data_IF_681095782301
#
_entry.id   IF_681095782301
#
_cell.length_a   1.000
_cell.length_b   1.000
_cell.length_c   1.000
_cell.angle_alpha   90.00
_cell.angle_beta   90.00
_cell.angle_gamma   90.00
#
_symmetry.space_group_name_H-M   'P 1'
#
loop_
_entity.id
_entity.type
_entity.pdbx_description
1 polymer ?
#
# COMPACT_ATOMS: atom_id res chain seq x y z
N UNK A 1 31.53 -43.33 -21.70
CA UNK A 1 30.14 -42.73 -21.74
C UNK A 1 30.08 -41.72 -20.85
N UNK A 2 30.84 -42.19 -19.48
CA UNK A 2 30.64 -41.18 -18.73
C UNK A 2 31.22 -39.44 -18.59
N UNK A 3 31.69 -39.16 -19.63
CA UNK A 3 32.05 -37.48 -19.92
C UNK A 3 30.86 -36.89 -20.43
N UNK A 4 30.04 -37.81 -21.25
CA UNK A 4 28.92 -37.52 -21.65
C UNK A 4 27.63 -37.31 -21.36
N UNK A 5 27.29 -37.80 -19.87
CA UNK A 5 26.44 -37.64 -18.86
C UNK A 5 27.00 -36.54 -18.16
N UNK A 6 28.11 -36.38 -17.48
CA UNK A 6 28.97 -35.15 -16.90
C UNK A 6 28.75 -34.03 -17.54
N UNK A 7 29.09 -33.59 -18.92
CA UNK A 7 28.52 -32.83 -19.59
C UNK A 7 26.80 -32.36 -19.75
N UNK A 8 26.35 -33.37 -19.99
CA UNK A 8 24.88 -33.39 -20.14
C UNK A 8 23.91 -32.90 -18.92
N UNK A 9 24.32 -33.32 -17.59
CA UNK A 9 24.13 -32.81 -16.41
C UNK A 9 24.77 -31.22 -15.82
N UNK A 10 26.21 -31.00 -16.46
CA UNK A 10 26.41 -29.83 -16.72
C UNK A 10 25.55 -28.80 -16.99
N UNK A 11 25.39 -28.95 -17.85
CA UNK A 11 24.67 -27.80 -18.86
C UNK A 11 23.17 -28.14 -18.31
N UNK A 12 22.44 -29.18 -18.16
CA UNK A 12 21.45 -29.07 -17.43
C UNK A 12 21.24 -27.70 -16.21
N UNK A 13 21.98 -28.48 -15.07
CA UNK A 13 22.69 -27.19 -13.97
C UNK A 13 22.55 -26.13 -14.64
N UNK A 14 23.51 -25.21 -15.66
CA UNK A 14 23.69 -24.08 -16.28
C UNK A 14 22.03 -23.42 -16.27
N UNK A 15 21.25 -24.36 -17.30
CA UNK A 15 20.00 -23.78 -17.58
C UNK A 15 19.51 -23.62 -16.38
N UNK A 16 19.57 -24.06 -15.21
CA UNK A 16 18.48 -24.16 -14.25
C UNK A 16 19.30 -23.30 -13.59
N UNK A 17 20.06 -22.59 -13.03
CA UNK A 17 21.11 -21.80 -12.42
C UNK A 17 20.76 -20.19 -13.55
N UNK A 18 20.11 -20.30 -14.59
CA UNK A 18 20.60 -19.31 -15.17
C UNK A 18 18.76 -18.88 -15.34
N UNK A 19 18.31 -20.21 -15.70
CA UNK A 19 16.27 -19.72 -15.19
C UNK A 19 16.19 -19.14 -13.66
N UNK A 20 16.59 -19.77 -12.78
CA UNK A 20 16.40 -19.02 -11.11
C UNK A 20 16.80 -17.75 -11.52
N UNK A 21 18.11 -17.73 -11.73
CA UNK A 21 18.70 -15.88 -11.28
C UNK A 21 17.54 -14.85 -12.36
N UNK A 22 17.05 -15.47 -13.30
CA UNK A 22 16.07 -14.29 -14.18
C UNK A 22 14.92 -14.08 -13.67
N UNK A 23 14.34 -15.17 -12.88
CA UNK A 23 13.56 -15.12 -12.35
C UNK A 23 13.05 -14.43 -11.21
N UNK A 24 14.62 -14.78 -10.38
CA UNK A 24 14.71 -13.61 -8.69
C UNK A 24 14.91 -12.46 -9.41
N UNK A 25 15.32 -12.08 -10.87
CA UNK A 25 15.96 -10.71 -10.80
C UNK A 25 14.38 -10.43 -11.47
N UNK A 26 13.73 -10.47 -11.90
CA UNK A 26 12.72 -9.81 -12.42
C UNK A 26 12.05 -9.98 -11.04
N UNK A 27 11.67 -10.50 -10.42
CA UNK A 27 10.69 -10.39 -8.61
C UNK A 27 11.84 -8.85 -8.12
N UNK A 28 12.87 -8.86 -8.33
CA UNK A 28 13.03 -7.74 -7.53
C UNK A 28 12.91 -6.68 -8.15
N UNK A 29 12.49 -6.31 -9.74
CA UNK A 29 12.60 -5.30 -10.04
C UNK A 29 10.31 -5.21 -9.89
N UNK A 30 9.73 -6.17 -10.09
CA UNK A 30 8.86 -6.06 -9.72
C UNK A 30 8.88 -5.31 -8.58
N UNK A 31 9.36 -5.88 -7.18
CA UNK A 31 9.32 -5.08 -5.86
C UNK A 31 9.62 -3.96 -5.49
N UNK A 32 10.42 -3.26 -6.63
CA UNK A 32 11.31 -1.95 -6.54
C UNK A 32 9.81 -0.77 -7.10
N UNK A 33 9.67 -1.33 -8.26
CA UNK A 33 8.33 -0.54 -9.23
C UNK A 33 7.29 -0.55 -8.17
N UNK A 34 6.77 -1.44 -7.29
CA UNK A 34 5.72 -1.51 -6.11
C UNK A 34 5.90 -0.50 -5.21
N UNK A 35 7.49 -0.43 -4.78
CA UNK A 35 7.88 0.23 -3.37
C UNK A 35 7.93 1.65 -3.83
N UNK A 36 8.38 1.76 -5.02
CA UNK A 36 8.34 3.45 -5.87
C UNK A 36 6.66 3.87 -5.67
N UNK A 37 6.02 2.79 -6.25
CA UNK A 37 4.72 3.57 -6.69
C UNK A 37 3.94 3.95 -5.39
N UNK A 38 4.16 2.75 -3.98
CA UNK A 38 3.54 3.15 -2.99
C UNK A 38 3.93 4.52 -1.93
N UNK A 39 5.57 4.64 -2.63
CA UNK A 39 5.99 6.00 -1.84
C UNK A 39 5.36 7.51 -2.77
N UNK A 40 4.90 6.88 -4.46
CA UNK A 40 4.46 8.38 -5.07
C UNK A 40 3.28 8.59 -4.36
N UNK A 41 2.50 7.61 -3.86
CA UNK A 41 0.89 7.72 -3.08
C UNK A 41 1.13 8.25 -1.95
N UNK A 42 2.33 8.93 -1.36
CA UNK A 42 2.82 9.48 0.06
C UNK A 42 2.06 10.47 0.32
N UNK A 43 1.43 11.25 0.92
CA UNK A 43 1.11 12.26 1.44
C UNK A 43 2.10 13.05 2.10
N UNK A 44 2.59 14.18 1.26
CA UNK A 44 4.08 15.05 2.00
C UNK A 44 3.36 16.00 3.15
N UNK A 45 2.28 16.96 2.15
CA UNK A 45 1.79 18.16 2.52
C UNK A 45 0.31 18.27 2.43
N UNK A 46 -0.34 17.96 3.46
CA UNK A 46 -2.20 18.50 3.60
C UNK A 46 -2.42 19.27 3.54
N UNK A 47 -3.12 20.42 3.15
CA UNK A 47 -3.45 21.42 3.49
C UNK A 47 -4.33 21.50 5.08
N UNK A 48 -4.09 22.77 6.16
CA UNK A 48 -4.49 22.56 7.16
C UNK A 48 -4.16 21.60 7.83
N UNK A 49 -2.95 20.56 7.86
CA UNK A 49 -3.05 19.10 8.96
C UNK A 49 -2.12 19.59 9.56
N UNK A 50 -2.26 19.15 11.18
CA UNK A 50 -1.07 19.07 11.91
C UNK A 50 -0.12 18.59 11.99
N UNK A 51 1.08 19.00 12.51
CA UNK A 51 1.88 17.74 12.70
C UNK A 51 1.97 16.39 13.32
N UNK A 52 2.46 15.52 12.07
CA UNK A 52 2.06 14.11 12.54
C UNK A 52 3.64 13.21 12.45
N UNK A 53 3.35 12.01 13.30
CA UNK A 53 5.28 11.33 13.03
C UNK A 53 4.42 10.03 12.38
N UNK A 54 3.39 9.68 11.91
CA UNK A 54 2.50 8.76 11.24
C UNK A 54 3.13 8.97 9.37
N UNK A 55 2.65 8.06 8.54
CA UNK A 55 2.82 8.04 6.98
C UNK A 55 1.40 7.53 6.57
N UNK A 56 0.67 8.75 6.04
CA UNK A 56 -0.43 8.65 4.89
C UNK A 56 0.22 8.45 3.64
N UNK A 57 -0.94 7.99 3.36
CA UNK A 57 -1.02 7.72 1.75
C UNK A 57 -2.24 7.72 1.15
N UNK A 58 -2.24 8.01 -0.35
CA UNK A 58 -3.51 8.22 -0.99
C UNK A 58 -3.53 8.20 -2.51
N UNK A 59 -4.37 7.41 -3.13
CA UNK A 59 -3.97 6.92 -4.36
C UNK A 59 -5.39 6.10 -5.04
N UNK A 60 -5.17 5.31 -5.96
CA UNK A 60 -5.85 4.77 -7.29
C UNK A 60 -5.59 2.96 -7.21
N UNK A 61 -6.53 2.14 -6.93
CA UNK A 61 -6.28 1.26 -6.92
C UNK A 61 -7.13 0.55 -8.17
N UNK A 62 -6.36 -0.35 -9.28
CA UNK A 62 -7.35 -0.17 -10.48
C UNK A 62 -7.77 -1.63 -10.34
N UNK A 63 -9.47 -1.45 -10.71
CA UNK A 63 -9.87 -2.86 -10.63
C UNK A 63 -9.67 -3.69 -11.57
N UNK A 64 -9.67 -2.91 -13.14
CA UNK A 64 -9.52 -3.95 -14.21
C UNK A 64 -8.13 -3.57 -14.65
N UNK A 65 -6.77 -4.52 -14.83
CA UNK A 65 -5.90 -3.73 -15.32
C UNK A 65 -5.74 -3.82 -16.56
N UNK A 66 -6.71 -4.39 -17.32
CA UNK A 66 -6.96 -4.98 -18.77
C UNK A 66 -7.47 -3.56 -19.43
N UNK A 67 -8.66 -3.79 -19.00
CA UNK A 67 -9.91 -2.41 -19.74
C UNK A 67 -9.74 -0.75 -18.98
N UNK A 68 -8.99 -0.48 -17.80
CA UNK A 68 -8.43 0.54 -16.93
C UNK A 68 -9.86 1.13 -16.61
N UNK A 69 -11.15 1.17 -17.06
CA UNK A 69 -12.13 1.88 -16.93
C UNK A 69 -12.47 1.96 -15.45
N UNK A 70 -12.67 1.74 -14.62
CA UNK A 70 -12.29 1.67 -12.83
C UNK A 70 -11.43 1.83 -12.03
N UNK A 71 -10.93 2.32 -11.07
CA UNK A 71 -10.41 2.52 -10.46
C UNK A 71 -11.35 2.84 -8.55
N UNK A 72 -10.87 2.41 -7.56
CA UNK A 72 -11.08 2.77 -6.23
C UNK A 72 -10.12 3.38 -5.87
N UNK A 73 -10.37 5.04 -5.42
CA UNK A 73 -9.77 5.96 -4.08
C UNK A 73 -9.40 5.54 -3.03
N UNK A 74 -8.12 5.92 -2.80
CA UNK A 74 -7.81 4.85 -0.85
C UNK A 74 -7.09 6.22 -0.51
N UNK A 75 -7.48 6.48 1.23
CA UNK A 75 -6.49 7.13 1.92
C UNK A 75 -5.97 5.79 3.03
N UNK A 76 -4.81 5.83 3.17
CA UNK A 76 -4.64 4.67 4.04
C UNK A 76 -3.57 5.24 4.86
N UNK A 77 -3.80 5.09 6.53
CA UNK A 77 -3.14 6.05 7.62
C UNK A 77 -2.31 4.96 8.02
N UNK A 78 -0.75 5.31 8.56
CA UNK A 78 0.01 3.71 9.27
C UNK A 78 -0.52 3.94 10.59
N UNK A 79 -0.30 2.92 11.22
CA UNK A 79 -0.20 3.14 12.82
C UNK A 79 0.80 3.91 13.19
N UNK A 80 0.27 4.73 14.10
CA UNK A 80 1.04 5.61 14.65
C UNK A 80 2.47 5.48 15.76
N UNK A 81 2.24 4.15 16.02
CA UNK A 81 3.29 3.30 16.70
C UNK A 81 3.46 2.54 15.47
N UNK A 82 4.61 2.20 14.50
CA UNK A 82 4.91 1.50 13.99
C UNK A 82 5.69 0.18 14.34
N UNK A 83 4.59 -1.23 14.14
CA UNK A 83 5.13 -2.42 14.19
C UNK A 83 4.30 -2.88 13.68
N UNK A 84 4.98 -4.11 13.45
CA UNK A 84 4.53 -5.05 11.85
C UNK A 84 3.54 -6.17 12.70
N UNK A 85 3.11 -5.91 14.02
CA UNK A 85 2.07 -6.86 14.62
C UNK A 85 0.90 -6.26 14.83
N UNK A 86 0.67 -5.36 14.29
CA UNK A 86 -0.61 -4.53 14.82
C UNK A 86 -1.34 -4.79 12.98
N UNK A 87 -2.59 -4.66 13.36
CA UNK A 87 -3.80 -5.43 12.79
C UNK A 87 -3.88 -4.10 10.94
N UNK A 88 -4.04 -4.57 10.05
CA UNK A 88 -4.81 -4.10 8.88
C UNK A 88 -6.26 -4.09 9.08
N UNK A 89 -7.05 -3.03 9.10
CA UNK A 89 -8.91 -2.55 8.89
C UNK A 89 -8.89 -2.10 7.92
N UNK A 90 -9.68 -2.64 6.57
CA UNK A 90 -10.22 -1.68 5.72
C UNK A 90 -11.56 -1.54 6.49
N UNK A 91 -12.15 -0.18 6.68
CA UNK A 91 -13.07 0.54 6.73
C UNK A 91 -13.98 0.78 5.38
N UNK A 92 -15.03 0.49 5.59
CA UNK A 92 -16.10 0.91 4.33
C UNK A 92 -17.46 1.41 4.75
N UNK A 93 -17.64 2.74 4.27
CA UNK A 93 -18.88 3.37 5.01
C UNK A 93 -19.94 2.55 4.11
N UNK A 94 -21.27 2.68 4.43
CA UNK A 94 -22.53 2.24 3.70
C UNK A 94 -23.39 3.24 3.00
N UNK A 95 -24.97 3.24 2.48
CA UNK A 95 -25.59 3.86 1.71
C UNK A 95 -26.61 2.74 0.89
N UNK A 96 -26.59 3.24 -0.11
CA UNK A 96 -25.08 3.24 -0.78
C UNK A 96 -24.58 4.70 -1.56
N UNK A 97 -23.37 4.60 -2.01
CA UNK A 97 -22.84 5.55 -2.31
C UNK A 97 -21.68 6.63 -1.58
N UNK A 98 -22.39 6.60 -0.25
CA UNK A 98 -21.36 7.29 0.47
C UNK A 98 -20.17 7.11 0.49
N UNK A 99 -19.08 7.89 0.93
CA UNK A 99 -17.52 8.26 1.13
C UNK A 99 -17.67 7.23 2.39
N UNK A 100 -16.19 6.46 2.15
CA UNK A 100 -15.47 6.49 3.65
C UNK A 100 -14.72 7.34 3.79
N UNK A 101 -14.02 8.17 2.92
CA UNK A 101 -13.53 9.41 3.24
C UNK A 101 -14.12 10.27 3.91
N UNK A 102 -15.40 10.62 3.31
CA UNK A 102 -15.86 12.05 4.22
C UNK A 102 -16.38 11.51 5.01
N UNK A 103 -17.00 10.10 5.11
CA UNK A 103 -17.24 9.80 7.01
C UNK A 103 -16.41 9.41 7.75
N UNK A 104 -16.25 8.20 7.43
CA UNK A 104 -15.39 7.37 8.24
C UNK A 104 -13.71 8.40 8.67
N UNK A 105 -13.26 8.60 7.56
CA UNK A 105 -11.91 8.69 7.77
C UNK A 105 -11.60 10.46 8.34
N UNK A 106 -13.15 11.65 7.48
CA UNK A 106 -12.99 12.76 7.89
C UNK A 106 -13.48 13.11 9.08
N UNK A 107 -14.94 12.31 9.58
CA UNK A 107 -15.57 12.62 11.00
C UNK A 107 -15.67 11.17 12.02
N UNK A 108 -15.78 10.42 12.14
CA UNK A 108 -15.40 9.52 12.47
C UNK A 108 -14.42 8.88 13.15
N UNK A 109 -13.50 7.81 12.38
CA UNK A 109 -12.58 6.97 12.97
C UNK A 109 -11.03 7.44 12.70
N UNK A 110 -10.79 8.36 11.79
CA UNK A 110 -9.46 8.62 11.26
C UNK A 110 -9.02 9.78 11.96
N UNK A 111 -7.58 10.20 11.74
CA UNK A 111 -6.54 10.85 12.15
C UNK A 111 -6.75 12.22 12.01
N UNK A 112 -7.73 12.86 11.36
CA UNK A 112 -7.68 14.34 10.79
C UNK A 112 -9.74 14.60 11.09
N UNK A 113 -9.79 15.42 11.96
CA UNK A 113 -11.66 15.52 11.97
C UNK A 113 -11.16 17.16 10.99
N UNK A 114 -12.55 17.17 10.35
CA UNK A 114 -12.35 17.91 9.64
C UNK A 114 -13.35 19.54 10.21
N UNK A 115 -13.08 20.30 10.52
CA UNK A 115 -13.68 21.65 10.41
C UNK A 115 -14.53 22.24 9.83
N UNK A 116 -15.66 23.17 10.31
CA UNK A 116 -16.28 24.18 9.08
C UNK A 116 -15.20 24.83 8.36
N UNK A 117 -14.16 25.52 8.71
CA UNK A 117 -13.44 26.07 7.86
C UNK A 117 -12.31 25.25 6.83
N UNK A 118 -12.39 24.63 7.01
CA UNK A 118 -11.38 23.24 5.97
C UNK A 118 -10.19 23.39 6.95
N UNK A 119 -10.01 23.55 7.99
CA UNK A 119 -9.02 22.97 9.04
C UNK A 119 -9.42 21.89 9.55
N UNK A 120 -7.94 20.84 10.29
CA UNK A 120 -7.81 19.92 10.50
C UNK A 120 -7.57 19.31 12.00
N UNK A 121 -8.09 18.77 12.80
CA UNK A 121 -8.26 18.56 14.11
C UNK A 121 -7.15 17.19 14.22
N UNK A 122 -6.47 16.94 15.18
CA UNK A 122 -6.29 15.87 15.38
C UNK A 122 -7.50 14.73 16.37
N UNK A 123 -7.97 13.40 15.95
CA UNK A 123 -8.47 13.00 16.76
C UNK A 123 -8.22 11.87 17.72
N UNK A 124 -8.40 12.48 18.89
CA UNK A 124 -7.84 11.53 20.15
C UNK A 124 -8.38 10.48 20.13
N UNK A 125 -9.76 10.00 18.99
CA UNK A 125 -9.87 8.60 19.52
C UNK A 125 -9.72 7.98 18.12
N UNK A 126 -9.17 8.20 17.06
CA UNK A 126 -8.28 7.64 15.98
C UNK A 126 -8.11 6.41 16.27
N UNK A 127 -8.58 5.12 15.00
CA UNK A 127 -8.08 3.85 15.13
C UNK A 127 -6.91 3.51 14.66
N UNK A 128 -6.61 4.61 14.09
CA UNK A 128 -4.85 4.64 13.75
C UNK A 128 -3.68 4.53 14.76
N UNK A 129 -4.56 4.93 15.47
CA UNK A 129 -3.35 4.59 17.19
C UNK A 129 -2.78 2.88 17.25
N UNK A 130 -4.00 2.36 16.66
CA UNK A 130 -3.55 1.07 17.14
C UNK A 130 -3.44 0.00 15.93
N UNK A 131 -3.48 0.21 14.93
CA UNK A 131 -4.14 -0.29 13.56
C UNK A 131 -3.08 0.59 12.32
N UNK A 132 -3.39 -0.11 11.64
CA UNK A 132 -3.31 0.23 9.70
C UNK A 132 -4.81 0.15 9.74
N UNK A 133 -4.63 1.33 8.84
CA UNK A 133 -6.04 1.63 8.63
C UNK A 133 -6.44 2.71 7.29
N UNK A 134 -7.00 1.88 6.02
CA UNK A 134 -7.34 1.37 5.00
C UNK A 134 -9.07 1.92 4.59
#
# INVERSE_FOLDING_TARGET
>A
MALVWKLFMFLYCCLLISGSLVTAGRQVFEDHEEEAQREADRVKDLPGQPPVKFRHYSGYIKLDPIKGHKALFYWFFHAQQNSPHKPLVLWLNGGPGCSSIAYGAAQELGPFLVRGNGSLILNKFSWNKGKYCL
#
